data_IF_814695427538
#
_entry.id   IF_814695427538
#
_cell.length_a   1.000
_cell.length_b   1.000
_cell.length_c   1.000
_cell.angle_alpha   90.00
_cell.angle_beta   90.00
_cell.angle_gamma   90.00
#
_symmetry.space_group_name_H-M   'P 1'
#
loop_
_entity.id
_entity.type
_entity.pdbx_description
1 polymer ?
#
# COMPACT_ATOMS: atom_id res chain seq x y z
N UNK A 1 -13.46 3.08 -46.46
CA UNK A 1 -13.53 1.53 -46.23
C UNK A 1 -12.61 0.52 -44.69
N UNK A 2 -11.44 1.24 -44.87
CA UNK A 2 -10.18 0.83 -44.23
C UNK A 2 -10.43 0.80 -42.26
N UNK A 3 -11.05 1.89 -41.84
CA UNK A 3 -11.57 1.84 -40.86
C UNK A 3 -12.87 1.02 -39.77
N UNK A 4 -13.24 0.40 -40.66
CA UNK A 4 -14.11 -0.61 -40.60
C UNK A 4 -13.91 -1.87 -40.32
N UNK A 5 -12.58 -2.38 -41.10
CA UNK A 5 -11.96 -3.30 -40.39
C UNK A 5 -11.16 -3.69 -40.03
N UNK A 6 -10.50 -2.34 -39.09
CA UNK A 6 -9.76 -2.04 -37.61
C UNK A 6 -10.48 -2.63 -36.63
N UNK A 7 -12.01 -2.23 -36.41
CA UNK A 7 -12.75 -2.30 -35.51
C UNK A 7 -13.24 -3.97 -35.37
N UNK A 8 -13.16 -4.69 -36.72
CA UNK A 8 -13.49 -5.84 -36.58
C UNK A 8 -12.10 -6.96 -36.09
N UNK A 9 -11.28 -6.54 -36.27
CA UNK A 9 -9.94 -7.25 -36.08
C UNK A 9 -9.48 -6.84 -34.69
N UNK A 10 -9.80 -5.78 -33.80
CA UNK A 10 -9.74 -5.36 -32.71
C UNK A 10 -10.66 -6.14 -31.58
N UNK A 11 -11.85 -6.47 -32.26
CA UNK A 11 -13.09 -7.79 -31.58
C UNK A 11 -12.89 -8.60 -31.66
N UNK A 12 -11.56 -9.34 -32.40
CA UNK A 12 -11.72 -10.60 -32.60
C UNK A 12 -10.23 -10.88 -31.85
N UNK A 13 -9.30 -10.17 -31.55
CA UNK A 13 -8.11 -9.96 -30.86
C UNK A 13 -8.78 -9.89 -29.23
N UNK A 14 -9.61 -9.27 -28.81
CA UNK A 14 -10.52 -9.04 -27.56
C UNK A 14 -10.66 -10.49 -27.03
N UNK A 15 -11.76 -11.18 -28.36
CA UNK A 15 -12.39 -12.41 -28.11
C UNK A 15 -11.32 -13.22 -27.99
N UNK A 16 -10.38 -13.42 -28.82
CA UNK A 16 -9.33 -14.36 -28.34
C UNK A 16 -8.83 -14.21 -27.36
N UNK A 17 -8.46 -13.58 -26.69
CA UNK A 17 -7.88 -13.05 -25.55
C UNK A 17 -8.63 -13.32 -24.11
N UNK A 18 -9.76 -13.88 -24.30
CA UNK A 18 -11.08 -13.46 -23.25
C UNK A 18 -11.01 -15.30 -23.06
N UNK A 19 -10.83 -15.70 -24.49
CA UNK A 19 -11.02 -17.15 -24.49
C UNK A 19 -9.62 -17.93 -23.74
N UNK A 20 -8.68 -17.19 -24.28
CA UNK A 20 -7.53 -18.02 -23.50
C UNK A 20 -7.17 -17.64 -22.45
N UNK A 21 -7.65 -16.41 -21.59
CA UNK A 21 -7.64 -16.21 -20.23
C UNK A 21 -8.47 -17.29 -19.69
N UNK A 22 -9.66 -17.79 -19.99
CA UNK A 22 -10.74 -18.61 -19.74
C UNK A 22 -10.46 -20.19 -19.76
N UNK A 23 -9.52 -20.59 -20.70
CA UNK A 23 -9.12 -21.70 -20.91
C UNK A 23 -7.97 -22.28 -19.75
N UNK A 24 -6.99 -20.89 -19.66
CA UNK A 24 -6.27 -21.13 -18.77
C UNK A 24 -6.44 -21.35 -17.42
N UNK A 25 -7.68 -20.91 -16.77
CA UNK A 25 -8.17 -21.15 -15.60
C UNK A 25 -9.04 -22.55 -15.84
N UNK A 26 -9.53 -22.59 -16.66
CA UNK A 26 -10.07 -23.92 -16.64
C UNK A 26 -8.80 -25.10 -16.41
N UNK A 27 -7.52 -24.65 -17.11
CA UNK A 27 -6.55 -25.43 -17.09
C UNK A 27 -5.87 -25.52 -15.52
N UNK A 28 -5.92 -24.56 -14.47
CA UNK A 28 -5.84 -24.54 -13.52
C UNK A 28 -6.59 -25.49 -12.84
N UNK A 29 -7.70 -25.36 -12.76
CA UNK A 29 -9.05 -25.99 -12.25
C UNK A 29 -8.88 -27.15 -11.71
N UNK A 30 -8.33 -27.88 -13.34
CA UNK A 30 -7.94 -29.38 -13.40
C UNK A 30 -7.05 -29.81 -12.92
N UNK A 31 -6.10 -28.85 -12.61
CA UNK A 31 -4.96 -29.36 -12.39
C UNK A 31 -4.80 -29.60 -10.68
N UNK A 32 -5.36 -28.37 -9.89
CA UNK A 32 -5.33 -28.27 -8.81
C UNK A 32 -6.92 -29.23 -8.08
N UNK A 33 -7.48 -30.05 -9.23
CA UNK A 33 -8.56 -30.89 -8.50
C UNK A 33 -7.71 -32.71 -8.80
N UNK A 34 -6.78 -32.78 -9.44
CA UNK A 34 -5.81 -33.70 -9.64
C UNK A 34 -5.35 -33.83 -8.04
N UNK A 35 -4.67 -32.66 -7.31
CA UNK A 35 -3.98 -32.47 -6.37
C UNK A 35 -4.20 -32.91 -5.13
N UNK A 36 -5.63 -32.73 -4.67
CA UNK A 36 -6.60 -32.94 -3.66
C UNK A 36 -6.51 -34.51 -3.33
N UNK A 37 -7.10 -35.48 -4.40
CA UNK A 37 -7.40 -36.85 -4.44
C UNK A 37 -6.08 -37.68 -3.81
N UNK A 38 -4.31 -37.11 -3.88
CA UNK A 38 -3.43 -37.80 -3.98
C UNK A 38 -3.22 -37.30 -1.87
N UNK A 39 -3.93 -36.71 -1.47
CA UNK A 39 -3.38 -36.55 -0.01
C UNK A 39 -4.69 -36.76 0.98
N UNK A 40 -5.66 -37.75 0.37
CA UNK A 40 -6.90 -38.56 1.30
C UNK A 40 -5.93 -39.42 1.60
N UNK A 41 -5.48 -40.64 0.92
CA UNK A 41 -5.14 -42.14 1.03
C UNK A 41 -4.06 -42.32 2.22
N UNK A 42 -3.14 -41.31 2.86
CA UNK A 42 -2.05 -40.95 4.42
C UNK A 42 -2.56 -40.79 5.26
N UNK A 43 -3.56 -40.75 5.69
CA UNK A 43 -4.19 -40.48 7.40
C UNK A 43 -4.79 -41.66 7.60
N UNK A 44 -4.78 -42.36 7.99
CA UNK A 44 -5.21 -43.37 9.20
C UNK A 44 -4.17 -44.66 9.48
N UNK A 45 -3.77 -44.43 10.85
CA UNK A 45 -3.07 -45.42 11.56
C UNK A 45 -2.05 -44.47 12.52
N UNK A 46 -2.70 -44.60 13.70
CA UNK A 46 -2.00 -44.64 14.72
C UNK A 46 -3.10 -44.18 15.96
N UNK A 47 -3.38 -44.98 16.77
CA UNK A 47 -4.37 -44.95 17.65
C UNK A 47 -3.58 -44.94 19.33
N UNK A 48 -4.38 -44.31 19.78
CA UNK A 48 -4.64 -44.67 21.40
C UNK A 48 -4.33 -44.51 22.41
N UNK A 49 -5.11 -44.40 23.29
CA UNK A 49 -4.67 -44.23 24.98
C UNK A 49 -4.44 -42.63 25.73
N UNK A 50 -4.51 -42.22 26.82
CA UNK A 50 -5.54 -42.32 28.00
C UNK A 50 -6.72 -41.89 28.41
N UNK A 51 -7.69 -41.97 28.78
CA UNK A 51 -8.69 -41.53 30.25
C UNK A 51 -8.41 -40.63 31.16
N UNK A 52 -9.36 -40.05 31.14
CA UNK A 52 -9.30 -39.27 33.19
C UNK A 52 -10.08 -37.88 33.12
N UNK A 53 -11.54 -38.31 33.20
CA UNK A 53 -12.63 -37.46 34.26
C UNK A 53 -12.73 -36.06 34.70
N UNK A 54 -13.69 -35.70 33.96
CA UNK A 54 -14.91 -35.13 34.24
C UNK A 54 -14.87 -34.30 35.23
N UNK A 55 -15.95 -33.73 34.95
CA UNK A 55 -17.20 -33.02 36.07
C UNK A 55 -17.71 -31.66 35.75
N UNK A 56 -19.00 -32.23 35.52
CA UNK A 56 -20.62 -30.72 35.27
C UNK A 56 -20.05 -29.53 35.53
N UNK A 57 -20.88 -28.67 34.97
CA UNK A 57 -22.27 -28.08 35.71
C UNK A 57 -22.92 -27.09 34.57
N UNK A 58 -24.13 -27.27 34.09
CA UNK A 58 -25.05 -26.61 33.37
C UNK A 58 -24.96 -25.26 34.11
N UNK A 59 -25.42 -23.99 32.41
CA UNK A 59 -26.90 -23.77 32.47
C UNK A 59 -26.85 -22.75 31.75
N UNK A 60 -28.22 -23.02 30.86
CA UNK A 60 -28.97 -22.13 29.87
C UNK A 60 -29.28 -20.73 30.88
N UNK A 61 -29.25 -20.15 29.29
CA UNK A 61 -30.13 -19.08 28.72
C UNK A 61 -30.03 -18.32 27.42
N UNK A 62 -31.06 -18.57 26.31
CA UNK A 62 -31.55 -18.31 25.27
C UNK A 62 -31.42 -16.79 25.12
N UNK A 63 -31.04 -16.09 24.27
CA UNK A 63 -31.77 -14.79 23.54
C UNK A 63 -31.37 -14.71 21.77
N UNK A 64 -32.54 -15.11 21.00
CA UNK A 64 -32.05 -15.08 19.67
C UNK A 64 -32.41 -13.58 19.27
N UNK A 65 -31.44 -12.70 18.58
CA UNK A 65 -31.98 -11.57 17.46
C UNK A 65 -31.05 -11.66 16.45
N UNK A 66 -32.15 -11.99 15.34
CA UNK A 66 -31.37 -11.72 14.00
C UNK A 66 -30.58 -10.58 13.49
N UNK A 67 -29.44 -10.65 12.93
CA UNK A 67 -28.96 -9.20 12.01
C UNK A 67 -29.36 -10.31 10.34
N UNK A 68 -29.31 -9.10 9.41
CA UNK A 68 -29.51 -9.79 8.46
C UNK A 68 -27.96 -9.86 7.63
N UNK A 69 -27.78 -10.65 7.15
CA UNK A 69 -26.67 -11.18 6.63
C UNK A 69 -26.38 -10.47 5.40
N UNK A 70 -25.60 -9.34 4.96
CA UNK A 70 -25.26 -8.44 4.05
C UNK A 70 -24.37 -9.43 3.42
N UNK A 71 -24.16 -9.69 1.74
CA UNK A 71 -23.64 -10.19 1.33
C UNK A 71 -21.72 -9.42 1.02
N UNK A 72 -20.86 -9.76 1.80
CA UNK A 72 -19.92 -9.46 1.68
C UNK A 72 -19.51 -8.93 0.32
N UNK A 73 -19.42 -8.67 -0.57
CA UNK A 73 -18.35 -8.35 -1.99
C UNK A 73 -17.72 -9.52 -1.39
N UNK A 74 -16.92 -10.45 -2.57
CA UNK A 74 -16.15 -11.38 -2.69
C UNK A 74 -14.81 -10.61 -3.13
N UNK A 75 -13.96 -10.50 -1.89
CA UNK A 75 -12.67 -9.98 -2.10
C UNK A 75 -11.71 -11.46 -2.72
N UNK A 76 -11.28 -11.36 -4.18
CA UNK A 76 -10.42 -12.31 -4.12
C UNK A 76 -9.09 -12.44 -3.45
N UNK A 77 -8.67 -13.13 -3.18
CA UNK A 77 -7.32 -13.77 -2.21
C UNK A 77 -6.28 -12.91 -3.03
N UNK A 78 -5.78 -12.27 -2.17
CA UNK A 78 -4.42 -11.70 -3.09
C UNK A 78 -3.64 -12.43 -3.24
N UNK A 79 -3.56 -12.49 -4.76
CA UNK A 79 -2.63 -13.25 -5.56
C UNK A 79 -0.94 -13.19 -5.06
N UNK A 80 -0.26 -13.82 -4.71
CA UNK A 80 1.14 -14.00 -4.45
C UNK A 80 2.03 -13.29 -5.53
N UNK A 81 2.22 -12.39 -6.18
CA UNK A 81 2.69 -11.93 -7.61
C UNK A 81 4.25 -11.92 -7.45
N UNK A 82 5.04 -12.69 -8.08
CA UNK A 82 6.41 -12.76 -7.58
C UNK A 82 7.50 -12.34 -8.26
N UNK A 83 7.48 -10.85 -8.20
CA UNK A 83 8.56 -10.35 -9.18
C UNK A 83 7.30 -8.54 -9.15
N UNK A 84 7.96 -7.73 -8.76
CA UNK A 84 7.69 -6.62 -8.97
C UNK A 84 7.06 -5.88 -10.26
N UNK A 85 7.36 -6.59 -11.45
CA UNK A 85 6.88 -5.96 -12.79
C UNK A 85 5.54 -7.04 -13.01
N UNK A 86 5.29 -7.79 -12.15
CA UNK A 86 3.59 -8.60 -11.98
C UNK A 86 2.81 -7.62 -11.16
N UNK A 87 3.69 -7.23 -10.21
CA UNK A 87 2.53 -6.26 -8.90
C UNK A 87 2.51 -4.90 -9.74
N UNK A 88 3.45 -4.59 -10.56
CA UNK A 88 2.90 -3.33 -11.22
C UNK A 88 2.08 -3.53 -12.31
N UNK A 89 2.12 -4.03 -12.55
CA UNK A 89 1.09 -4.96 -14.30
C UNK A 89 -0.34 -5.04 -13.42
N UNK A 90 -0.34 -5.87 -12.26
CA UNK A 90 -1.86 -6.03 -11.14
C UNK A 90 -2.19 -4.80 -11.02
N UNK A 91 -1.64 -4.02 -10.44
CA UNK A 91 -2.03 -2.87 -9.72
C UNK A 91 -2.66 -1.92 -10.97
N UNK A 92 -1.90 -1.89 -12.23
CA UNK A 92 -2.13 -0.93 -13.15
C UNK A 92 -3.69 -1.51 -13.92
N UNK A 93 -3.52 -2.48 -14.03
CA UNK A 93 -4.81 -3.41 -14.11
C UNK A 93 -6.13 -2.84 -13.36
N UNK A 94 -6.38 -3.43 -11.99
CA UNK A 94 -7.13 -2.35 -11.03
C UNK A 94 -6.94 -1.22 -11.52
N UNK A 95 -6.56 -0.21 -11.22
CA UNK A 95 -6.69 1.58 -11.68
C UNK A 95 -7.10 1.58 -12.85
N UNK A 96 -6.51 0.55 -14.18
CA UNK A 96 -7.61 1.04 -15.09
C UNK A 96 -8.83 0.63 -15.08
N UNK A 97 -9.09 -0.39 -14.87
CA UNK A 97 -10.64 -0.94 -14.27
C UNK A 97 -11.71 0.28 -13.80
N UNK A 98 -11.01 0.73 -12.28
CA UNK A 98 -11.38 1.60 -11.50
C UNK A 98 -11.80 3.00 -12.12
N UNK A 99 -11.23 3.89 -13.18
CA UNK A 99 -11.28 4.65 -13.96
C UNK A 99 -12.26 3.91 -14.83
N UNK A 100 -12.22 3.46 -15.53
CA UNK A 100 -13.61 2.69 -16.58
C UNK A 100 -14.75 3.13 -15.81
N UNK A 101 -15.21 2.25 -14.78
CA UNK A 101 -16.02 2.46 -13.68
C UNK A 101 -16.41 3.70 -13.15
N UNK A 102 -16.00 4.86 -13.03
CA UNK A 102 -15.74 5.62 -12.64
C UNK A 102 -15.62 5.89 -10.79
N UNK A 103 -14.85 4.36 -10.34
CA UNK A 103 -14.73 4.18 -8.95
C UNK A 103 -13.36 5.49 -8.55
N UNK A 104 -13.04 5.97 -7.58
CA UNK A 104 -12.52 6.94 -6.76
C UNK A 104 -11.27 5.94 -6.50
N UNK A 105 -10.01 6.49 -6.66
CA UNK A 105 -8.28 6.00 -6.63
C UNK A 105 -8.01 6.48 -5.23
N UNK A 106 -7.91 6.07 -4.56
CA UNK A 106 -6.94 6.61 -3.14
C UNK A 106 -5.63 5.30 -2.95
N UNK A 107 -4.48 6.19 -2.76
CA UNK A 107 -2.67 5.94 -2.32
C UNK A 107 -2.96 6.58 -1.11
N UNK A 108 -3.51 5.60 -0.52
CA UNK A 108 -2.44 6.04 1.25
C UNK A 108 -1.08 6.01 1.46
N UNK A 109 -0.78 7.31 1.70
CA UNK A 109 0.73 6.94 2.04
C UNK A 109 1.04 7.66 3.60
N UNK A 110 2.20 7.07 4.04
CA UNK A 110 2.65 7.41 5.23
C UNK A 110 4.52 7.37 5.41
N UNK A 111 4.59 8.68 5.73
CA UNK A 111 5.45 9.56 5.83
C UNK A 111 6.20 9.35 7.44
N UNK A 112 7.79 9.12 7.27
CA UNK A 112 8.77 9.04 8.81
C UNK A 112 8.20 8.13 9.42
N UNK A 113 7.81 6.74 9.02
CA UNK A 113 8.57 5.74 9.30
C UNK A 113 9.58 5.05 9.23
N UNK A 114 10.34 4.18 9.68
CA UNK A 114 10.07 3.08 10.50
C UNK A 114 10.20 3.16 12.13
N UNK A 115 8.83 3.26 12.49
CA UNK A 115 9.01 3.55 14.01
C UNK A 115 8.01 2.45 14.78
N UNK A 116 7.95 2.69 16.11
CA UNK A 116 7.05 1.73 16.67
C UNK A 116 5.67 1.81 16.49
N UNK A 117 5.43 2.53 15.65
CA UNK A 117 3.53 2.68 15.13
C UNK A 117 3.66 2.17 13.92
N UNK A 118 4.39 1.78 12.99
CA UNK A 118 4.74 1.10 11.62
C UNK A 118 3.88 -0.27 11.85
N UNK A 119 4.82 -1.03 12.37
CA UNK A 119 3.50 -2.32 12.86
C UNK A 119 1.80 -2.01 12.91
N UNK A 120 1.69 -1.51 13.82
CA UNK A 120 0.27 -1.22 13.94
C UNK A 120 -0.69 -0.49 12.88
N UNK A 121 -0.01 0.11 12.18
CA UNK A 121 -0.55 0.50 10.66
C UNK A 121 -0.25 -0.61 9.74
N UNK A 122 0.70 -1.45 9.49
CA UNK A 122 0.48 -2.53 8.72
C UNK A 122 -0.20 -3.65 9.44
N UNK A 123 -0.73 -3.66 10.72
CA UNK A 123 -1.52 -4.97 10.92
C UNK A 123 -2.82 -4.65 10.44
N UNK A 124 -3.63 -3.18 10.44
CA UNK A 124 -4.84 -2.56 10.68
C UNK A 124 -5.28 -2.88 8.59
N UNK A 125 -4.02 -2.07 8.19
CA UNK A 125 -4.17 -2.46 6.14
C UNK A 125 -4.26 -3.80 6.12
N UNK A 126 -3.55 -5.16 6.76
CA UNK A 126 -3.93 -6.28 6.30
C UNK A 126 -4.92 -6.61 6.58
N UNK A 127 -5.98 -6.20 7.98
CA UNK A 127 -7.30 -6.46 8.38
C UNK A 127 -8.31 -5.81 7.33
N UNK A 128 -7.91 -5.00 6.57
CA UNK A 128 -8.80 -4.38 5.66
C UNK A 128 -8.29 -5.13 4.16
N UNK A 129 -7.42 -5.94 4.17
CA UNK A 129 -7.10 -6.24 2.82
C UNK A 129 -6.70 -5.55 1.69
N UNK A 130 -5.56 -4.35 2.24
CA UNK A 130 -5.25 -2.59 1.36
C UNK A 130 -4.02 -3.08 1.31
N UNK A 131 -3.51 -2.45 0.43
CA UNK A 131 -1.88 -1.91 0.65
C UNK A 131 -1.65 -0.50 0.79
N UNK A 132 -0.71 0.07 0.72
CA UNK A 132 -0.08 1.37 0.72
C UNK A 132 1.38 1.80 0.49
N UNK A 133 1.90 2.96 0.76
CA UNK A 133 3.29 3.45 0.50
C UNK A 133 3.45 4.22 1.76
N UNK A 134 4.79 3.54 2.02
CA UNK A 134 5.68 3.94 2.71
C UNK A 134 7.11 4.59 2.66
N UNK A 135 6.75 6.12 3.03
CA UNK A 135 8.48 6.79 3.10
C UNK A 135 9.29 7.10 4.65
N UNK A 136 10.13 6.02 4.52
CA UNK A 136 10.62 5.72 5.61
C UNK A 136 11.79 6.99 5.64
N UNK A 137 12.00 6.84 6.95
CA UNK A 137 13.77 7.95 7.42
C UNK A 137 14.61 7.04 8.23
N UNK A 138 15.79 6.76 7.35
CA UNK A 138 16.83 6.34 8.05
C UNK A 138 16.81 6.09 9.51
N UNK A 139 17.70 7.42 10.08
CA UNK A 139 17.74 7.42 11.50
C UNK A 139 16.53 7.47 12.40
N UNK A 140 15.09 7.78 11.78
CA UNK A 140 13.71 7.33 12.76
C UNK A 140 13.97 5.91 13.25
N UNK A 141 14.30 4.91 12.83
CA UNK A 141 14.27 3.73 13.55
C UNK A 141 15.13 3.80 14.51
N UNK A 142 14.90 2.58 15.68
CA UNK A 142 15.36 2.55 17.00
C UNK A 142 16.25 1.97 16.61
N UNK A 143 17.35 1.01 15.99
CA UNK A 143 18.30 0.43 15.49
C UNK A 143 18.41 -0.14 14.04
N UNK A 144 19.06 -0.49 13.01
CA UNK A 144 19.86 -0.88 11.75
C UNK A 144 18.85 -2.15 11.50
N UNK A 145 18.76 -2.89 12.80
CA UNK A 145 18.48 -4.67 12.59
C UNK A 145 16.91 -4.19 13.04
N UNK A 146 16.20 -3.28 13.42
CA UNK A 146 15.04 -2.72 13.60
C UNK A 146 14.20 -2.30 12.13
N UNK A 147 15.44 -1.47 11.65
CA UNK A 147 14.79 -0.43 10.07
C UNK A 147 14.88 -1.86 9.39
N UNK A 148 15.78 -3.07 9.29
CA UNK A 148 15.99 -4.23 8.67
C UNK A 148 14.85 -5.04 7.99
N UNK A 149 14.01 -4.83 9.95
CA UNK A 149 13.07 -6.10 10.00
C UNK A 149 11.71 -4.97 9.64
N UNK A 150 11.27 -3.96 9.64
CA UNK A 150 10.78 -3.21 8.97
C UNK A 150 10.62 -2.64 7.93
N UNK A 151 11.50 -2.46 7.08
CA UNK A 151 11.59 -2.30 5.72
C UNK A 151 11.20 -3.73 4.82
N UNK A 152 11.73 -4.41 5.54
CA UNK A 152 11.31 -6.04 4.80
C UNK A 152 10.39 -6.72 5.01
N UNK A 153 9.47 -6.54 6.19
CA UNK A 153 8.23 -6.80 6.48
C UNK A 153 6.99 -5.72 5.81
N UNK A 154 7.65 -4.56 5.44
CA UNK A 154 6.57 -3.42 4.60
C UNK A 154 6.55 -3.68 3.26
N UNK A 155 7.09 -4.86 2.89
CA UNK A 155 7.84 -5.19 1.52
C UNK A 155 7.04 -6.14 1.05
N UNK A 156 7.48 -7.83 2.14
CA UNK A 156 7.18 -8.82 2.21
C UNK A 156 5.32 -8.91 2.20
N UNK A 157 4.90 -8.12 3.04
CA UNK A 157 3.24 -7.54 3.09
C UNK A 157 2.36 -6.87 1.64
N UNK A 158 3.83 -7.05 0.50
CA UNK A 158 2.95 -6.10 -0.52
C UNK A 158 2.69 -4.60 -0.48
N UNK A 159 3.23 -4.00 0.48
CA UNK A 159 2.93 -2.42 0.28
C UNK A 159 4.17 -1.68 -0.33
N UNK A 160 4.23 -0.73 -0.89
CA UNK A 160 5.65 0.06 -1.48
C UNK A 160 6.41 0.60 -0.14
N UNK A 161 7.55 0.55 -0.46
CA UNK A 161 8.83 1.05 0.06
C UNK A 161 9.26 1.80 -0.68
N UNK A 162 8.87 3.40 -0.12
CA UNK A 162 9.94 4.21 -0.74
C UNK A 162 10.67 5.15 0.38
N UNK A 163 11.39 6.33 0.07
CA UNK A 163 12.16 7.14 0.76
C UNK A 163 12.23 8.20 0.81
N UNK A 164 12.02 8.51 1.99
CA UNK A 164 11.90 10.67 2.69
C UNK A 164 13.46 11.16 2.48
N UNK A 165 14.27 10.51 3.82
CA UNK A 165 15.57 11.25 3.29
C UNK A 165 16.40 10.36 5.11
N UNK A 166 17.48 10.71 5.44
CA UNK A 166 17.90 9.74 6.18
C UNK A 166 17.56 10.47 7.40
N UNK A 167 18.09 11.83 7.45
CA UNK A 167 17.95 12.82 8.60
C UNK A 167 16.99 13.33 8.79
N UNK A 168 16.10 13.65 7.84
CA UNK A 168 14.84 14.27 8.13
C UNK A 168 15.35 15.85 8.54
N UNK A 169 16.39 15.99 8.79
CA UNK A 169 16.74 17.83 8.75
C UNK A 169 16.68 18.42 8.12
N UNK A 170 15.44 19.19 7.27
CA UNK A 170 15.34 20.10 6.58
C UNK A 170 16.25 21.01 6.12
N UNK A 171 16.60 22.05 7.69
CA UNK A 171 17.28 23.24 7.28
C UNK A 171 18.61 22.44 6.94
N UNK A 172 19.13 21.43 7.15
CA UNK A 172 20.62 20.64 6.92
C UNK A 172 20.72 20.45 5.67
N UNK A 173 19.32 19.39 5.18
CA UNK A 173 19.27 18.80 3.50
C UNK A 173 19.20 19.62 2.81
N UNK A 174 18.38 20.78 2.86
CA UNK A 174 18.48 22.20 1.67
C UNK A 174 19.14 23.20 1.95
N UNK A 175 20.30 23.08 3.14
CA UNK A 175 21.43 24.07 3.28
C UNK A 175 22.46 24.46 1.75
N UNK A 176 22.63 22.99 1.18
CA UNK A 176 23.45 23.07 -0.20
C UNK A 176 23.20 21.95 -0.80
N UNK A 177 23.14 21.44 -2.09
CA UNK A 177 23.19 20.62 -3.35
C UNK A 177 24.07 19.37 -2.21
N UNK A 178 25.27 19.49 -1.90
CA UNK A 178 26.17 18.77 -1.64
C UNK A 178 25.66 17.85 -0.20
N UNK A 179 24.86 18.96 0.56
CA UNK A 179 24.52 18.22 1.60
C UNK A 179 22.96 17.42 1.25
N UNK A 180 22.32 18.01 0.20
CA UNK A 180 20.72 16.86 -0.20
C UNK A 180 21.37 15.80 -0.46
N UNK A 181 22.81 15.89 -1.32
CA UNK A 181 23.20 14.49 -2.78
C UNK A 181 23.67 14.04 -1.30
N UNK A 182 24.74 14.30 -0.41
CA UNK A 182 25.07 13.14 1.03
C UNK A 182 23.83 12.88 1.63
N UNK A 183 23.17 13.06 2.08
CA UNK A 183 21.41 12.95 2.66
C UNK A 183 20.97 11.44 1.86
N UNK A 184 20.39 11.97 0.76
CA UNK A 184 19.79 11.61 0.03
C UNK A 184 20.94 9.93 -0.54
N UNK A 185 21.99 9.88 -1.14
CA UNK A 185 22.97 9.02 -0.55
C UNK A 185 22.96 8.20 0.16
N UNK A 186 23.10 8.62 1.26
CA UNK A 186 23.39 7.88 2.42
C UNK A 186 21.84 6.57 2.75
N UNK A 187 20.87 7.43 2.29
CA UNK A 187 19.56 6.80 2.54
C UNK A 187 18.93 5.79 1.21
N UNK A 188 19.94 6.03 -0.09
CA UNK A 188 19.46 5.32 -1.25
C UNK A 188 20.09 4.03 -1.05
N UNK A 189 21.51 4.35 -0.03
CA UNK A 189 22.45 3.38 0.25
C UNK A 189 22.14 2.10 1.34
N UNK A 190 21.47 3.22 1.99
CA UNK A 190 21.09 2.00 3.47
C UNK A 190 19.64 1.18 3.13
N UNK A 191 18.50 1.80 2.42
CA UNK A 191 17.69 1.23 2.11
C UNK A 191 18.14 -0.26 1.03
N UNK A 192 19.43 0.20 0.52
CA UNK A 192 19.25 -0.95 -0.64
C UNK A 192 20.18 -2.25 0.24
N UNK A 193 21.42 -1.42 0.93
CA UNK A 193 21.35 -2.75 1.79
C UNK A 193 20.98 -3.79 2.90
N UNK A 194 19.71 -3.04 2.99
CA UNK A 194 18.69 -3.37 4.26
C UNK A 194 18.27 -4.59 3.45
N UNK A 195 17.31 -4.09 2.61
CA UNK A 195 16.43 -5.15 2.00
C UNK A 195 16.98 -5.41 0.33
N UNK A 196 18.22 -5.76 -0.51
CA UNK A 196 18.89 -6.24 -1.22
C UNK A 196 18.26 -5.36 -2.56
N UNK A 197 17.49 -4.21 -2.68
CA UNK A 197 17.23 -3.89 -3.49
C UNK A 197 16.94 -2.16 -3.60
N UNK A 198 17.35 -1.29 -4.71
CA UNK A 198 17.37 -0.32 -4.92
C UNK A 198 15.77 0.85 -4.85
N UNK A 199 15.41 1.56 -3.93
CA UNK A 199 14.53 2.26 -3.62
C UNK A 199 14.00 2.73 -5.09
N UNK A 200 12.94 3.21 -5.35
CA UNK A 200 12.14 3.25 -6.62
C UNK A 200 11.64 4.55 -6.40
N UNK A 201 11.19 5.42 -4.98
CA UNK A 201 9.87 6.20 -4.52
C UNK A 201 10.32 7.50 -3.94
N UNK A 202 10.56 8.35 -4.47
CA UNK A 202 11.22 9.88 -3.01
C UNK A 202 9.98 10.34 -2.57
N UNK A 203 10.40 10.66 -1.28
CA UNK A 203 9.25 12.03 -0.93
C UNK A 203 10.25 13.05 -0.57
N UNK A 204 10.37 14.42 -0.87
CA UNK A 204 10.75 15.47 -0.04
C UNK A 204 10.21 15.75 1.16
N UNK A 205 11.40 15.82 2.42
CA UNK A 205 11.02 16.52 3.41
C UNK A 205 10.13 17.92 3.20
N UNK A 206 9.00 17.92 3.79
CA UNK A 206 8.07 18.83 3.53
C UNK A 206 7.68 19.06 2.01
N UNK A 207 7.54 18.26 1.32
CA UNK A 207 7.54 18.06 0.05
C UNK A 207 7.78 18.68 -1.24
N UNK A 208 7.63 18.96 -2.59
CA UNK A 208 8.76 19.33 -3.54
C UNK A 208 8.49 21.26 -3.43
N UNK A 209 7.29 21.37 -2.95
CA UNK A 209 7.02 23.19 -2.87
C UNK A 209 7.59 23.91 -1.21
N UNK A 210 8.72 23.00 -0.52
CA UNK A 210 9.09 23.01 0.24
C UNK A 210 9.90 24.46 0.42
N UNK A 211 9.41 25.61 1.25
CA UNK A 211 10.70 26.69 1.18
C UNK A 211 11.67 26.76 1.71
N UNK A 212 12.08 26.07 2.49
CA UNK A 212 13.63 25.26 2.39
C UNK A 212 14.67 25.20 1.33
N UNK A 213 14.04 24.58 0.13
CA UNK A 213 14.74 24.47 -1.29
C UNK A 213 14.97 25.65 -1.43
N UNK A 214 13.85 26.37 -2.00
CA UNK A 214 14.05 27.35 -2.73
C UNK A 214 14.00 27.33 -4.38
N UNK A 215 14.55 28.01 -5.40
CA UNK A 215 14.72 27.42 -6.62
C UNK A 215 15.85 26.43 -6.79
N UNK A 216 16.52 25.78 -5.95
CA UNK A 216 17.22 24.12 -6.05
C UNK A 216 17.06 23.22 -6.01
N UNK A 217 15.09 23.16 -5.76
CA UNK A 217 14.38 22.02 -6.00
C UNK A 217 14.38 21.64 -7.70
N UNK A 218 13.70 22.40 -8.29
CA UNK A 218 13.77 22.56 -9.34
C UNK A 218 15.22 22.51 -10.17
N UNK A 219 16.43 22.67 -10.10
CA UNK A 219 17.51 22.96 -10.82
C UNK A 219 18.65 21.60 -10.59
N UNK A 220 18.66 21.30 -9.27
CA UNK A 220 19.25 20.41 -8.78
C UNK A 220 18.42 18.93 -8.17
N UNK A 221 17.71 19.16 -7.09
CA UNK A 221 17.31 18.10 -6.70
C UNK A 221 16.32 17.20 -6.96
N UNK A 222 15.41 17.55 -7.50
CA UNK A 222 14.77 16.82 -8.68
C UNK A 222 15.25 15.93 -9.56
N UNK A 223 16.16 17.07 -10.47
CA UNK A 223 17.35 15.93 -11.37
C UNK A 223 18.19 14.99 -10.34
N UNK A 224 18.51 15.32 -9.47
CA UNK A 224 19.04 14.91 -9.18
C UNK A 224 18.30 13.57 -8.41
N UNK A 225 17.40 13.25 -8.04
CA UNK A 225 16.75 12.50 -7.66
C UNK A 225 16.22 11.31 -8.83
N UNK A 226 16.07 11.96 -9.86
CA UNK A 226 15.52 11.17 -11.16
C UNK A 226 16.76 10.35 -12.06
N UNK A 227 18.32 11.19 -11.74
CA UNK A 227 19.15 10.78 -12.07
C UNK A 227 19.50 9.65 -11.48
N UNK A 228 19.07 9.11 -10.25
CA UNK A 228 19.13 7.96 -9.26
C UNK A 228 17.75 6.84 -9.61
N UNK A 229 16.99 7.30 -11.30
CA UNK A 229 16.03 6.40 -11.26
C UNK A 229 15.12 6.28 -10.42
N UNK A 230 14.76 7.15 -9.49
CA UNK A 230 13.52 7.31 -8.79
C UNK A 230 12.62 8.50 -9.42
N UNK A 231 11.24 8.13 -8.84
CA UNK A 231 10.10 9.00 -9.15
C UNK A 231 9.47 10.20 -7.57
N UNK A 232 9.56 11.41 -7.79
CA UNK A 232 9.39 11.61 -6.68
C UNK A 232 7.76 11.54 -6.60
N UNK A 233 7.03 11.57 -5.35
CA UNK A 233 5.77 12.33 -5.37
C UNK A 233 5.57 12.89 -3.83
N UNK A 234 4.61 14.08 -4.39
CA UNK A 234 3.99 14.69 -3.33
C UNK A 234 2.81 14.10 -2.89
N UNK A 235 1.82 14.87 -2.51
CA UNK A 235 0.13 14.73 -1.77
C UNK A 235 -0.67 15.43 -2.72
N UNK A 236 -1.90 15.12 -2.90
CA UNK A 236 -3.07 16.08 -3.23
C UNK A 236 -4.07 16.12 -2.20
N UNK A 237 -4.13 15.15 -1.16
CA UNK A 237 -5.19 15.42 0.69
C UNK A 237 -4.28 15.50 1.43
N UNK A 238 -4.24 16.00 2.30
CA UNK A 238 -3.41 16.06 3.79
C UNK A 238 -4.40 15.24 4.44
N UNK A 239 -3.99 14.79 5.66
CA UNK A 239 -4.80 14.43 6.94
C UNK A 239 -4.52 15.31 8.05
N UNK A 240 -3.55 16.39 7.61
CA UNK A 240 -3.14 17.42 8.84
C UNK A 240 -2.41 17.29 10.32
N UNK A 241 -2.00 15.50 10.03
CA UNK A 241 -1.44 15.38 11.60
C UNK A 241 0.23 15.22 11.35
N UNK A 242 0.46 16.02 10.09
CA UNK A 242 2.10 16.65 10.46
C UNK A 242 2.36 18.13 11.10
N UNK A 243 1.19 18.62 11.69
CA UNK A 243 1.19 20.07 12.46
C UNK A 243 1.27 19.94 13.91
N UNK A 244 1.17 18.86 14.98
CA UNK A 244 0.99 18.41 16.29
C UNK A 244 -0.76 18.63 16.60
N UNK A 245 -0.68 17.92 17.80
CA UNK A 245 -1.80 18.48 18.44
C UNK A 245 -3.47 18.02 17.81
N UNK A 246 -3.62 17.95 16.73
CA UNK A 246 -4.57 16.99 15.98
C UNK A 246 -5.28 15.35 17.04
N UNK A 247 -6.38 16.01 16.65
CA UNK A 247 -7.31 14.63 16.86
C UNK A 247 -7.62 13.86 15.74
N UNK A 248 -7.82 12.27 16.19
CA UNK A 248 -8.55 11.45 15.77
C UNK A 248 -9.25 11.82 14.87
N UNK A 249 -10.50 12.28 15.20
CA UNK A 249 -11.84 13.00 14.79
C UNK A 249 -11.46 14.24 13.71
N UNK A 250 -10.11 14.54 13.76
CA UNK A 250 -10.02 15.64 12.92
C UNK A 250 -8.99 14.92 11.36
N UNK A 251 -8.05 14.14 11.71
CA UNK A 251 -7.50 13.55 10.75
C UNK A 251 -8.50 12.50 9.94
N UNK A 252 -9.76 11.85 10.07
CA UNK A 252 -10.55 11.39 9.43
C UNK A 252 -11.28 12.31 8.71
N UNK A 253 -11.67 13.37 9.23
CA UNK A 253 -12.27 14.62 8.12
C UNK A 253 -11.79 15.00 7.53
N UNK A 254 -10.68 15.42 8.08
CA UNK A 254 -9.62 15.59 6.79
C UNK A 254 -9.55 14.71 5.55
N UNK A 255 -8.85 13.61 5.67
CA UNK A 255 -8.75 12.85 4.60
C UNK A 255 -9.99 12.46 4.10
N UNK A 256 -11.21 11.93 4.61
CA UNK A 256 -12.57 12.17 3.94
C UNK A 256 -12.95 13.35 2.91
N UNK A 257 -12.93 14.44 3.55
CA UNK A 257 -13.06 15.42 2.52
C UNK A 257 -12.38 15.76 1.64
N UNK A 258 -11.29 15.68 1.19
CA UNK A 258 -10.13 15.56 0.53
C UNK A 258 -10.00 14.59 -0.84
N UNK A 259 -10.65 13.06 0.32
CA UNK A 259 -10.93 12.04 -0.81
C UNK A 259 -12.31 12.91 -1.57
N UNK A 260 -13.45 13.05 -1.01
CA UNK A 260 -14.68 13.18 -1.79
C UNK A 260 -14.85 14.18 -2.66
N UNK A 261 -13.61 15.46 -2.88
CA UNK A 261 -13.75 15.90 -4.04
C UNK A 261 -12.72 15.60 -5.30
N UNK A 262 -12.14 14.25 -5.03
CA UNK A 262 -10.99 14.12 -5.94
C UNK A 262 -11.27 12.68 -6.74
N UNK A 263 -11.29 12.47 -8.04
CA UNK A 263 -11.39 11.36 -8.94
C UNK A 263 -9.82 10.40 -8.32
N UNK A 264 -8.81 11.02 -7.75
CA UNK A 264 -7.43 9.95 -7.77
C UNK A 264 -6.80 11.43 -6.57
N UNK A 265 -6.73 10.61 -5.37
CA UNK A 265 -5.73 11.00 -4.49
C UNK A 265 -5.03 10.46 -3.66
N UNK A 266 -3.87 11.06 -3.72
CA UNK A 266 -2.35 10.64 -2.42
C UNK A 266 -3.14 11.35 -1.14
N UNK A 267 -2.83 10.64 -0.37
CA UNK A 267 -3.02 10.81 0.96
C UNK A 267 -2.16 11.18 1.79
N UNK A 268 -1.26 11.99 2.01
CA UNK A 268 -0.21 12.53 3.34
C UNK A 268 -0.78 12.21 4.60
N UNK A 269 -0.37 11.17 5.67
CA UNK A 269 -0.76 10.80 6.89
C UNK A 269 1.38 10.46 7.37
N UNK A 270 1.33 10.12 8.33
CA UNK A 270 2.48 9.76 9.14
C UNK A 270 2.73 8.62 10.11
N UNK A 271 3.20 7.96 9.91
CA UNK A 271 3.38 6.83 11.38
C UNK A 271 4.70 6.99 12.03
N UNK A 272 5.72 7.69 11.80
CA UNK A 272 6.33 7.75 13.17
C UNK A 272 5.97 8.30 14.40
N UNK A 273 6.78 8.52 15.04
CA UNK A 273 6.68 8.91 16.46
C UNK A 273 5.87 10.03 17.03
N UNK A 274 4.25 10.11 17.65
CA UNK A 274 3.79 11.13 18.14
C UNK A 274 2.44 10.76 17.19
N UNK A 275 2.13 10.13 16.16
CA UNK A 275 1.45 10.06 15.25
C UNK A 275 -0.14 8.97 15.81
N UNK A 276 0.00 8.62 17.04
CA UNK A 276 -0.81 7.45 17.50
C UNK A 276 -2.69 8.46 16.88
N UNK A 277 -2.56 9.83 17.49
CA UNK A 277 -4.20 9.84 16.53
C UNK A 277 -4.35 9.63 15.62
N UNK A 278 -3.32 9.58 14.18
CA UNK A 278 -3.54 8.92 13.28
C UNK A 278 -4.00 7.12 13.20
N UNK A 279 -2.62 6.67 13.80
CA UNK A 279 -3.08 5.59 14.14
C UNK A 279 -4.39 5.05 14.46
N UNK A 280 -5.05 5.64 15.33
CA UNK A 280 -6.52 5.42 15.65
C UNK A 280 -7.44 5.95 14.72
N UNK A 281 -7.32 6.56 14.02
CA UNK A 281 -8.27 7.29 12.99
C UNK A 281 -8.48 6.05 11.48
N UNK A 282 -7.27 5.45 11.58
CA UNK A 282 -7.25 4.58 10.52
C UNK A 282 -8.27 3.63 10.10
N UNK A 283 -8.28 2.45 11.40
CA UNK A 283 -9.55 2.12 10.99
C UNK A 283 -11.16 2.46 10.34
N UNK A 284 -11.63 3.94 11.17
CA UNK A 284 -12.89 4.34 9.94
C UNK A 284 -12.14 4.85 9.02
N UNK A 285 -11.46 5.04 8.85
CA UNK A 285 -10.61 5.87 7.33
C UNK A 285 -11.12 4.78 6.51
N UNK A 286 -10.76 3.82 6.55
CA UNK A 286 -10.80 2.75 5.87
C UNK A 286 -12.15 1.98 5.78
N UNK A 287 -12.56 2.07 6.71
CA UNK A 287 -14.52 1.77 6.54
C UNK A 287 -14.87 2.53 5.51
N UNK A 288 -15.04 3.88 5.97
CA UNK A 288 -15.67 4.65 4.92
C UNK A 288 -15.43 4.96 3.80
N UNK A 289 -13.81 4.76 3.18
CA UNK A 289 -13.23 4.73 1.91
C UNK A 289 -13.78 3.22 1.09
N UNK A 290 -14.00 2.06 2.21
CA UNK A 290 -14.02 0.78 0.99
C UNK A 290 -15.75 0.91 1.30
N UNK A 291 -16.36 0.98 1.94
CA UNK A 291 -17.56 0.56 2.20
C UNK A 291 -18.64 1.42 1.78
N UNK A 292 -18.64 2.64 2.17
CA UNK A 292 -19.28 3.99 1.91
C UNK A 292 -19.05 4.88 0.63
N UNK A 293 -17.70 4.76 0.23
CA UNK A 293 -17.51 5.43 -0.80
C UNK A 293 -16.40 4.46 -1.94
N UNK A 294 -16.97 3.24 -1.71
CA UNK A 294 -16.43 2.41 -2.58
C UNK A 294 -15.04 3.13 -3.39
N UNK A 295 -14.13 3.21 -2.54
CA UNK A 295 -12.95 3.61 -3.01
C UNK A 295 -11.85 2.40 -3.30
N UNK A 296 -11.12 2.76 -4.76
CA UNK A 296 -9.89 1.28 -4.82
C UNK A 296 -8.84 2.20 -4.09
N UNK A 297 -8.52 1.26 -3.47
CA UNK A 297 -6.97 1.59 -2.47
C UNK A 297 -5.42 0.75 -2.91
N UNK A 298 -4.60 1.38 -3.16
CA UNK A 298 -3.67 0.64 -3.90
C UNK A 298 -2.23 1.41 -3.40
N UNK A 299 -1.49 0.71 -3.53
CA UNK A 299 -0.18 1.63 -2.95
C UNK A 299 0.69 1.95 -4.43
N UNK A 300 1.32 3.17 -4.17
CA UNK A 300 2.08 3.47 -5.42
C UNK A 300 2.99 2.54 -6.44
N UNK A 301 2.75 2.11 -7.16
CA UNK A 301 3.77 1.53 -8.69
C UNK A 301 4.48 2.37 -9.27
N UNK A 302 5.43 1.56 -10.20
CA UNK A 302 5.55 2.28 -11.75
C UNK A 302 5.24 2.96 -12.38
N UNK A 303 3.28 2.30 -12.41
CA UNK A 303 2.80 3.39 -13.68
C UNK A 303 1.65 4.11 -12.26
N UNK A 304 1.76 4.18 -11.57
CA UNK A 304 0.98 5.73 -11.00
C UNK A 304 1.27 6.69 -11.60
N UNK A 305 0.38 7.08 -12.12
CA UNK A 305 0.91 8.89 -12.09
C UNK A 305 1.30 9.74 -10.89
N UNK A 306 2.49 10.82 -11.16
CA UNK A 306 2.96 11.06 -9.86
C UNK A 306 2.00 12.51 -9.77
N UNK A 307 1.68 12.72 -8.25
CA UNK A 307 1.22 13.84 -7.90
C UNK A 307 2.66 14.98 -7.59
N UNK A 308 2.74 15.61 -8.25
CA UNK A 308 3.95 16.77 -8.09
C UNK A 308 3.37 18.12 -8.10
N UNK A 309 3.68 19.13 -6.91
CA UNK A 309 3.33 20.39 -6.77
C UNK A 309 3.80 20.65 -7.79
N UNK A 310 2.84 21.66 -8.52
CA UNK A 310 3.27 23.03 -9.84
C UNK A 310 3.60 24.58 -9.43
N UNK A 311 5.12 24.56 -9.60
CA UNK A 311 5.83 25.71 -9.23
C UNK A 311 5.37 26.95 -9.91
#
# INVERSE_FOLDING_TARGET
MSRLNNKKQISIIIILSVVLILLIAALIILTNHGRTQDKADTATQSSAETAGMAVSTESETESASGVPKTTAAETEPATVVDSEAERDAYYSALVTEAQASGRKIVYLTFDDGSGTLTPTVLDTLDKYNVKATFFVVGNYSPSEDFARTEYNDIISRGHTLGIHSFTHSRANIYESFDAFKADADHMYNYVTELTGRPPRFWRFPGGSATSFADSRMKSDYIPYIESLGMTYYDWNVSSGDGSGNITRDKVYQNVINGVTNKDVSVVLMHDGSGHDETVAALPSILDTLINEMNCLIVPITASTMPVQSQF
#
